data_IF_361703157075
#
_entry.id   IF_361703157075
#
_cell.length_a   1.000
_cell.length_b   1.000
_cell.length_c   1.000
_cell.angle_alpha   90.00
_cell.angle_beta   90.00
_cell.angle_gamma   90.00
#
_symmetry.space_group_name_H-M   'P 1'
#
loop_
_entity.id
_entity.type
_entity.pdbx_description
1 polymer ?
#
# COMPACT_ATOMS: atom_id res chain seq x y z
N UNK A 1 -9.93 7.17 4.59
CA UNK A 1 -9.95 5.78 3.52
C UNK A 1 -9.04 4.81 3.84
N UNK A 2 -7.50 4.80 4.34
CA UNK A 2 -7.00 4.21 4.55
C UNK A 2 -7.03 3.85 6.62
N UNK A 3 -7.50 4.76 7.65
CA UNK A 3 -8.29 4.36 8.73
C UNK A 3 -8.92 2.96 8.49
N UNK A 4 -9.46 2.70 7.63
CA UNK A 4 -10.22 1.26 7.76
C UNK A 4 -9.16 -0.05 7.91
N UNK A 5 -7.95 0.19 7.77
CA UNK A 5 -6.81 -0.85 7.37
C UNK A 5 -5.80 -0.32 8.46
N UNK A 6 -5.89 0.33 9.76
CA UNK A 6 -5.47 0.25 10.96
C UNK A 6 -4.36 1.59 10.56
N UNK A 7 -4.66 2.46 9.64
CA UNK A 7 -3.46 2.99 8.88
C UNK A 7 -3.70 4.56 8.78
N UNK A 8 -4.42 5.33 10.13
CA UNK A 8 -5.11 6.30 10.21
C UNK A 8 -3.42 7.56 10.37
N UNK A 9 -2.48 7.25 11.02
CA UNK A 9 -1.30 7.86 11.30
C UNK A 9 -0.48 8.45 9.38
N UNK A 10 -0.96 7.87 8.38
CA UNK A 10 -0.09 8.33 7.23
C UNK A 10 -0.80 9.68 6.91
N UNK A 11 0.48 10.30 6.56
CA UNK A 11 0.70 11.73 6.31
C UNK A 11 0.18 11.82 4.65
N UNK A 12 -0.72 12.34 4.24
CA UNK A 12 -1.18 12.53 2.97
C UNK A 12 -0.19 13.14 2.13
N UNK A 13 0.32 13.19 1.01
CA UNK A 13 1.71 13.92 -0.01
C UNK A 13 0.17 14.59 -0.78
N UNK A 14 0.49 15.73 -1.59
CA UNK A 14 0.01 16.32 -2.41
C UNK A 14 0.28 15.84 -3.73
N UNK A 15 1.34 14.85 -3.56
CA UNK A 15 1.81 14.70 -4.92
C UNK A 15 0.76 13.05 -5.09
N UNK A 16 0.04 13.34 -6.83
CA UNK A 16 -0.72 12.05 -6.93
C UNK A 16 0.23 10.81 -6.83
N UNK A 17 -0.32 9.70 -7.56
CA UNK A 17 0.45 8.39 -7.19
C UNK A 17 0.62 8.30 -9.09
N UNK A 18 1.84 8.38 -9.75
CA UNK A 18 2.17 8.17 -10.53
C UNK A 18 1.34 7.38 -11.61
N UNK A 19 0.53 7.63 -12.68
CA UNK A 19 -0.32 6.95 -13.71
C UNK A 19 0.17 5.90 -14.67
N UNK A 20 -0.08 4.71 -14.47
CA UNK A 20 0.41 3.46 -15.31
C UNK A 20 1.81 2.76 -14.61
N UNK A 21 1.92 3.14 -13.45
CA UNK A 21 2.89 2.06 -12.81
C UNK A 21 2.37 0.75 -12.26
N UNK A 22 3.25 0.08 -13.08
CA UNK A 22 2.83 -1.44 -13.11
C UNK A 22 2.90 -1.54 -11.24
N UNK A 23 1.77 -2.64 -10.27
CA UNK A 23 3.16 -2.70 -9.22
C UNK A 23 3.02 -4.66 -9.44
N UNK A 24 4.60 -4.42 -9.66
CA UNK A 24 4.85 -5.92 -9.93
C UNK A 24 4.90 -6.64 -8.68
N UNK A 25 5.69 -8.25 -8.47
CA UNK A 25 6.10 -8.74 -7.32
C UNK A 25 7.87 -8.30 -6.44
N UNK A 26 8.32 -7.33 -7.75
CA UNK A 26 9.60 -6.58 -6.78
C UNK A 26 9.49 -5.58 -6.17
N UNK A 27 7.88 -5.16 -5.69
CA UNK A 27 7.07 -4.36 -4.85
C UNK A 27 6.34 -4.93 -3.53
N UNK A 28 6.83 -6.19 -3.67
CA UNK A 28 6.54 -7.30 -2.70
C UNK A 28 7.09 -7.29 -1.88
N UNK A 29 7.20 -7.67 -0.53
CA UNK A 29 8.38 -7.87 0.90
C UNK A 29 8.94 -9.06 0.25
N UNK A 30 10.80 -8.70 0.01
CA UNK A 30 11.37 -9.42 -0.45
C UNK A 30 12.18 -10.43 0.94
N UNK A 31 12.25 -10.02 2.05
CA UNK A 31 13.13 -10.71 3.19
C UNK A 31 11.66 -11.50 4.03
N UNK A 32 12.20 -12.28 4.27
CA UNK A 32 11.45 -12.97 5.61
C UNK A 32 10.81 -12.01 6.65
N UNK A 33 11.61 -11.06 6.86
CA UNK A 33 11.07 -10.27 7.92
C UNK A 33 9.78 -9.29 7.58
N UNK A 34 10.02 -8.83 6.17
CA UNK A 34 8.72 -8.52 5.79
C UNK A 34 7.91 -8.87 5.79
N UNK A 35 7.57 -9.74 5.11
CA UNK A 35 6.59 -10.80 5.54
C UNK A 35 5.99 -11.25 6.21
N UNK A 36 6.81 -11.47 7.15
CA UNK A 36 6.12 -11.44 8.62
C UNK A 36 5.30 -9.65 9.12
N UNK A 37 5.93 -9.12 9.08
CA UNK A 37 5.85 -7.75 9.09
C UNK A 37 4.36 -7.16 8.64
N UNK A 38 4.46 -8.00 7.05
CA UNK A 38 3.11 -7.19 6.19
C UNK A 38 2.13 -8.79 6.33
N UNK A 39 2.24 -9.82 6.96
CA UNK A 39 1.20 -10.73 7.20
C UNK A 39 -0.26 -10.15 7.60
N UNK A 40 -0.31 -9.45 8.48
CA UNK A 40 -1.23 -8.75 9.02
C UNK A 40 -1.77 -7.64 8.79
N UNK A 41 -1.39 -7.14 7.38
CA UNK A 41 -2.05 -5.70 6.71
C UNK A 41 -2.36 -6.51 5.37
N UNK A 42 -3.46 -5.52 5.05
CA UNK A 42 -4.43 -5.73 3.82
C UNK A 42 -3.87 -5.38 2.56
N UNK A 43 -2.77 -5.92 2.34
CA UNK A 43 -1.57 -4.71 1.22
C UNK A 43 -2.61 -4.51 -0.31
N UNK A 44 -3.14 -5.48 -0.45
CA UNK A 44 -3.55 -5.35 -1.92
C UNK A 44 -5.42 -4.46 -1.85
N UNK A 45 -5.70 -4.56 -0.45
CA UNK A 45 -7.06 -3.88 -0.22
C UNK A 45 -6.50 -2.12 -0.03
N UNK A 46 -5.65 -2.04 0.56
CA UNK A 46 -4.53 -0.79 0.90
C UNK A 46 -4.48 -0.30 -0.71
N UNK A 47 -4.07 -0.93 -1.71
CA UNK A 47 -3.46 -0.39 -2.75
C UNK A 47 -4.22 -0.18 -3.92
N UNK A 48 -5.19 -1.19 -3.85
CA UNK A 48 -6.76 -0.95 -4.77
C UNK A 48 -7.18 0.31 -4.24
N UNK A 49 -7.48 0.72 -2.94
CA UNK A 49 -8.00 1.88 -2.44
C UNK A 49 -7.03 3.33 -2.45
N UNK A 50 -5.58 3.40 -2.68
CA UNK A 50 -4.97 4.23 -2.95
C UNK A 50 -4.87 4.70 -4.53
N UNK A 51 -4.86 3.20 -5.42
CA UNK A 51 -5.03 3.49 -7.01
C UNK A 51 -6.50 3.95 -7.38
N UNK A 52 -7.62 3.58 -6.87
CA UNK A 52 -8.64 4.03 -7.00
C UNK A 52 -9.04 5.43 -6.98
N UNK A 53 -8.74 6.54 -5.76
CA UNK A 53 -8.45 7.57 -5.53
C UNK A 53 -7.75 8.51 -6.58
N UNK A 54 -7.06 8.17 -7.08
CA UNK A 54 -5.78 8.57 -8.00
C UNK A 54 -6.53 9.12 -9.51
#
# INVERSE_FOLDING_TARGET
MLERFGMADCNPKSTPFPSGIDISLLNAPQTETDRLYMKDKPYSEALGSLLWAA
#
